data_IF_379958328746
#
_entry.id   IF_379958328746
#
_cell.length_a   1.000
_cell.length_b   1.000
_cell.length_c   1.000
_cell.angle_alpha   90.00
_cell.angle_beta   90.00
_cell.angle_gamma   90.00
#
_symmetry.space_group_name_H-M   'P 1'
#
loop_
_entity.id
_entity.type
_entity.pdbx_description
1 polymer ?
#
# COMPACT_ATOMS: atom_id res chain seq x y z
N UNK A 1 10.84 47.68 -6.30
CA UNK A 1 10.94 46.36 -5.59
C UNK A 1 9.86 45.50 -6.49
N UNK A 2 9.86 44.27 -6.76
CA UNK A 2 8.89 43.49 -6.94
C UNK A 2 9.67 42.11 -5.54
N UNK A 3 8.73 42.24 -4.68
CA UNK A 3 8.85 40.76 -4.25
C UNK A 3 8.93 39.40 -4.85
N UNK A 4 10.36 39.05 -4.71
CA UNK A 4 10.05 37.05 -5.01
C UNK A 4 9.16 36.34 -4.45
N UNK A 5 8.49 35.84 -4.91
CA UNK A 5 7.43 34.67 -4.26
C UNK A 5 8.32 34.08 -3.53
N UNK A 6 7.37 34.32 -1.87
CA UNK A 6 8.14 33.18 -1.01
C UNK A 6 8.43 32.24 -1.30
N UNK A 7 9.50 31.22 -1.05
CA UNK A 7 9.74 29.68 -1.89
C UNK A 7 8.95 29.13 -1.50
N UNK A 8 7.84 28.40 -1.76
CA UNK A 8 6.96 27.41 -1.36
C UNK A 8 8.33 26.19 -0.30
N UNK A 9 8.36 25.76 0.63
CA UNK A 9 9.76 25.00 1.32
C UNK A 9 9.21 23.48 0.17
N UNK A 10 10.08 22.69 0.08
CA UNK A 10 10.11 21.13 -0.42
C UNK A 10 9.29 20.31 0.03
N UNK A 11 9.29 20.52 1.74
CA UNK A 11 8.94 19.70 2.21
C UNK A 11 8.23 20.67 3.19
N UNK A 12 6.66 20.41 3.57
CA UNK A 12 6.08 21.43 4.68
C UNK A 12 6.28 20.70 6.08
N UNK A 13 5.19 20.88 7.32
CA UNK A 13 5.12 20.46 8.29
C UNK A 13 4.29 19.11 8.09
N UNK A 14 3.35 19.06 7.22
CA UNK A 14 2.36 17.83 7.25
C UNK A 14 3.00 16.73 6.47
N UNK A 15 3.61 17.28 5.36
CA UNK A 15 4.85 15.93 4.50
C UNK A 15 5.89 15.67 5.51
N UNK A 16 6.22 16.07 6.32
CA UNK A 16 7.12 16.12 7.60
C UNK A 16 6.63 14.83 8.35
N UNK A 17 5.30 14.83 8.59
CA UNK A 17 5.00 14.25 9.70
C UNK A 17 4.67 13.03 9.04
N UNK A 18 3.64 12.70 7.31
CA UNK A 18 3.47 11.85 7.15
C UNK A 18 4.61 10.89 6.51
N UNK A 19 5.66 11.41 6.35
CA UNK A 19 7.20 10.92 5.99
C UNK A 19 7.56 9.99 7.09
N UNK A 20 8.00 10.64 8.49
CA UNK A 20 8.28 10.16 9.98
C UNK A 20 7.17 9.25 10.27
N UNK A 21 5.74 8.78 9.90
CA UNK A 21 5.03 8.06 10.15
C UNK A 21 5.20 6.91 9.26
N UNK A 22 5.17 7.35 7.84
CA UNK A 22 5.68 5.79 6.41
C UNK A 22 7.01 5.79 7.21
N UNK A 23 8.03 6.09 7.10
CA UNK A 23 9.74 5.62 7.43
C UNK A 23 9.38 4.33 8.88
N UNK A 24 8.60 5.12 9.85
CA UNK A 24 8.36 4.28 10.97
C UNK A 24 7.78 2.97 10.58
N UNK A 25 6.79 3.06 10.12
CA UNK A 25 5.79 1.82 9.84
C UNK A 25 6.56 0.61 8.58
N UNK A 26 7.07 1.67 7.77
CA UNK A 26 8.05 0.68 6.67
C UNK A 26 9.46 -0.20 7.29
N UNK A 27 10.07 0.55 8.28
CA UNK A 27 11.45 -0.23 9.33
C UNK A 27 10.89 -1.33 10.28
N UNK A 28 9.73 -1.28 10.59
CA UNK A 28 8.56 -2.15 11.65
C UNK A 28 8.60 -2.85 10.85
N UNK A 29 7.80 -3.02 9.18
CA UNK A 29 7.96 -4.37 8.50
C UNK A 29 8.81 -4.46 8.12
N UNK A 30 10.05 -4.08 7.42
CA UNK A 30 11.35 -4.96 7.42
C UNK A 30 11.92 -5.62 8.36
N UNK A 31 11.60 -4.89 9.85
CA UNK A 31 12.03 -5.45 10.64
C UNK A 31 11.53 -6.79 10.83
N UNK A 32 10.19 -6.77 10.95
CA UNK A 32 8.91 -8.08 10.66
C UNK A 32 9.60 -9.22 9.59
N UNK A 33 10.49 -8.87 8.31
CA UNK A 33 11.15 -9.43 7.66
C UNK A 33 9.86 -9.02 6.41
N UNK A 34 9.86 -8.36 5.90
CA UNK A 34 8.84 -8.05 4.70
C UNK A 34 9.56 -7.36 3.58
N UNK A 35 9.14 -7.89 2.39
CA UNK A 35 9.72 -7.22 0.73
C UNK A 35 9.08 -5.79 0.81
N UNK A 36 9.53 -4.92 -0.17
CA UNK A 36 9.12 -3.80 -0.92
C UNK A 36 9.15 -3.92 -1.95
N UNK A 37 7.13 -4.17 -2.76
CA UNK A 37 7.10 -4.06 -3.91
C UNK A 37 6.72 -2.62 -4.59
N UNK A 38 7.49 -2.16 -5.50
CA UNK A 38 7.60 -0.37 -6.46
C UNK A 38 7.21 -0.66 -7.48
N UNK A 39 5.77 0.00 -7.52
CA UNK A 39 5.16 0.64 -8.71
C UNK A 39 5.68 1.39 -9.72
N UNK A 40 5.89 2.12 -10.45
CA UNK A 40 5.67 3.24 -11.28
C UNK A 40 5.04 2.74 -12.73
N UNK A 41 3.97 3.11 -12.91
CA UNK A 41 3.64 2.61 -14.14
C UNK A 41 3.40 3.84 -15.03
N UNK A 42 3.32 4.70 -14.66
CA UNK A 42 3.37 5.98 -15.20
C UNK A 42 5.10 6.24 -15.66
N UNK A 43 5.83 6.28 -14.90
CA UNK A 43 7.25 6.64 -14.70
C UNK A 43 8.34 5.84 -14.11
N UNK A 44 8.26 4.61 -15.27
CA UNK A 44 8.95 3.23 -14.85
C UNK A 44 10.31 3.65 -13.98
N UNK A 45 11.14 5.11 -14.48
CA UNK A 45 12.73 4.87 -13.86
C UNK A 45 12.50 5.03 -12.16
N UNK A 46 11.48 5.95 -11.63
CA UNK A 46 11.17 5.53 -10.19
C UNK A 46 10.95 4.17 -9.72
N UNK A 47 10.44 3.52 -10.33
CA UNK A 47 10.20 1.96 -9.61
C UNK A 47 11.80 1.35 -9.39
N UNK A 48 12.59 1.66 -10.46
CA UNK A 48 13.76 0.67 -10.52
C UNK A 48 14.70 1.33 -9.53
N UNK A 49 14.48 2.76 -9.41
CA UNK A 49 15.62 3.85 -8.41
C UNK A 49 15.38 3.73 -7.15
N UNK A 50 13.69 3.57 -6.61
CA UNK A 50 13.26 3.09 -5.46
C UNK A 50 13.86 1.60 -5.12
N UNK A 51 13.67 0.84 -5.69
CA UNK A 51 14.32 -0.72 -5.67
C UNK A 51 16.16 -0.83 -5.42
N UNK A 52 16.51 -0.03 -6.40
CA UNK A 52 17.92 -0.24 -6.09
C UNK A 52 18.13 0.59 -4.67
N UNK A 53 17.99 1.84 -4.36
CA UNK A 53 18.50 2.60 -3.24
C UNK A 53 17.79 1.34 -1.76
N UNK A 54 17.09 0.32 -1.98
CA UNK A 54 16.33 -0.17 -0.52
C UNK A 54 17.59 -1.16 -0.94
N UNK A 55 17.92 -2.05 -1.83
CA UNK A 55 18.92 -3.25 -1.94
C UNK A 55 20.42 -2.77 -1.83
N UNK A 56 20.56 -1.77 -2.32
CA UNK A 56 21.79 -1.50 -2.11
C UNK A 56 22.54 -0.08 -1.99
N UNK A 57 22.35 0.07 -0.71
CA UNK A 57 22.51 1.16 -0.24
C UNK A 57 23.80 2.41 -0.03
N UNK A 58 23.52 3.41 -0.47
CA UNK A 58 24.58 4.34 -0.68
C UNK A 58 25.50 4.87 0.32
N UNK A 59 24.83 4.50 1.56
CA UNK A 59 25.91 5.01 2.93
C UNK A 59 26.50 3.70 3.16
N UNK A 60 27.77 3.68 3.71
CA UNK A 60 28.11 2.77 3.83
C UNK A 60 28.16 2.76 5.44
N UNK A 61 27.70 0.84 5.31
CA UNK A 61 27.22 -0.04 6.60
C UNK A 61 25.93 0.34 6.68
N UNK A 62 25.20 0.54 6.34
CA UNK A 62 23.84 0.71 6.11
C UNK A 62 23.15 -0.70 5.59
N UNK A 63 22.39 -1.37 6.13
CA UNK A 63 22.06 -2.60 5.70
C UNK A 63 20.86 -3.22 4.56
N UNK A 64 21.08 -4.07 3.68
CA UNK A 64 20.19 -4.24 2.49
C UNK A 64 18.99 -4.80 3.29
N UNK A 65 18.14 -4.08 2.43
CA UNK A 65 16.59 -4.25 2.39
C UNK A 65 16.03 -4.88 1.36
N UNK A 66 14.95 -5.86 1.46
CA UNK A 66 14.68 -6.59 0.21
C UNK A 66 13.84 -5.84 -0.98
N UNK A 67 14.02 -5.27 -1.79
CA UNK A 67 13.07 -4.55 -2.58
C UNK A 67 13.33 -5.24 -4.21
N UNK A 68 12.22 -4.88 -4.86
CA UNK A 68 12.20 -5.40 -6.13
C UNK A 68 11.27 -4.39 -6.90
N UNK A 69 11.44 -3.92 -8.45
CA UNK A 69 10.45 -3.22 -9.26
C UNK A 69 9.41 -4.25 -10.02
N UNK A 70 8.14 -3.89 -9.87
CA UNK A 70 7.52 -4.25 -10.33
C UNK A 70 7.10 -3.67 -11.49
N UNK A 71 7.55 -3.86 -13.19
CA UNK A 71 7.42 -2.84 -14.08
C UNK A 71 6.96 -3.55 -15.11
N UNK A 72 6.38 -4.70 -15.54
CA UNK A 72 5.74 -5.17 -16.27
C UNK A 72 4.38 -4.59 -16.78
N UNK A 73 3.57 -5.07 -17.78
CA UNK A 73 2.10 -4.10 -18.20
C UNK A 73 1.48 -4.24 -17.23
N UNK A 74 1.05 -5.27 -16.79
CA UNK A 74 -0.21 -5.42 -15.22
C UNK A 74 0.50 -5.21 -13.67
N UNK A 75 0.71 -4.43 -13.34
CA UNK A 75 1.12 -3.95 -12.13
C UNK A 75 0.01 -4.54 -11.25
N UNK A 76 -0.70 -4.61 -11.49
CA UNK A 76 -1.99 -5.35 -10.45
C UNK A 76 -1.66 -6.82 -10.42
N UNK A 77 -1.40 -7.60 -11.30
CA UNK A 77 -1.36 -9.08 -11.67
C UNK A 77 0.13 -9.26 -11.10
N UNK A 78 1.16 -8.71 -11.07
CA UNK A 78 2.63 -8.79 -10.80
C UNK A 78 2.25 -8.82 -9.15
N UNK A 79 1.95 -7.39 -8.51
CA UNK A 79 1.55 -7.45 -6.81
C UNK A 79 0.83 -8.49 -6.38
N UNK A 80 -0.43 -9.11 -6.85
CA UNK A 80 -1.18 -10.05 -5.98
C UNK A 80 -0.40 -11.87 -6.33
N UNK A 81 0.63 -11.68 -7.06
CA UNK A 81 1.23 -13.26 -7.31
C UNK A 81 2.32 -13.00 -5.99
N UNK A 82 3.40 -11.96 -6.65
CA UNK A 82 5.02 -12.03 -5.84
C UNK A 82 4.10 -11.05 -4.00
N UNK A 83 3.28 -10.28 -3.85
CA UNK A 83 2.60 -10.10 -2.32
C UNK A 83 2.59 -10.93 -1.09
N UNK A 84 3.08 -11.09 -0.12
CA UNK A 84 3.02 -11.97 0.97
C UNK A 84 2.58 -11.27 2.11
N UNK A 85 1.54 -11.25 3.04
CA UNK A 85 1.01 -10.93 4.32
C UNK A 85 2.43 -10.21 4.90
N UNK A 86 2.38 -8.99 4.96
CA UNK A 86 3.34 -8.39 6.14
C UNK A 86 3.99 -7.54 5.05
N UNK A 87 4.27 -7.88 3.79
CA UNK A 87 5.23 -7.01 2.82
C UNK A 87 4.53 -5.38 2.40
N UNK A 88 5.13 -4.83 1.85
CA UNK A 88 5.18 -3.01 1.77
C UNK A 88 4.60 -3.41 0.01
N UNK A 89 3.85 -2.65 -0.50
CA UNK A 89 3.66 -1.86 -1.62
C UNK A 89 3.80 -0.95 -1.45
N UNK A 90 4.75 0.15 -2.59
CA UNK A 90 4.81 1.35 -2.65
C UNK A 90 4.50 1.73 -4.32
N UNK A 91 4.10 2.76 -4.15
CA UNK A 91 3.31 3.28 -5.42
C UNK A 91 3.64 4.53 -5.74
N UNK A 92 4.76 5.01 -7.06
CA UNK A 92 4.66 6.18 -7.55
C UNK A 92 3.92 6.65 -8.86
N UNK A 93 2.98 7.48 -8.67
CA UNK A 93 2.26 7.67 -9.61
C UNK A 93 0.72 9.16 -9.22
N UNK A 94 0.33 9.44 -10.19
CA UNK A 94 -0.92 10.41 -10.16
C UNK A 94 -1.98 9.26 -9.36
N UNK A 95 -2.58 10.26 -8.62
CA UNK A 95 -3.86 9.50 -8.10
C UNK A 95 -5.22 9.25 -8.44
N UNK A 96 -4.90 9.69 -9.93
CA UNK A 96 -6.01 8.70 -10.76
C UNK A 96 -5.57 7.87 -12.06
N UNK A 97 -4.25 7.37 -11.53
CA UNK A 97 -3.85 6.09 -12.16
C UNK A 97 -4.37 4.50 -11.90
N UNK A 98 -5.08 4.30 -13.15
CA UNK A 98 -5.73 3.46 -12.59
C UNK A 98 -5.33 1.80 -12.13
N UNK A 99 -4.29 1.33 -12.67
CA UNK A 99 -3.72 0.25 -12.11
C UNK A 99 -3.09 0.39 -10.72
N UNK A 100 -3.13 1.72 -10.00
CA UNK A 100 -2.23 2.12 -8.86
C UNK A 100 -3.35 2.16 -7.98
N UNK A 101 -4.51 2.64 -8.25
CA UNK A 101 -5.96 2.42 -7.66
C UNK A 101 -6.03 0.98 -7.40
N UNK A 102 -6.02 0.11 -8.34
CA UNK A 102 -6.97 -1.00 -8.35
C UNK A 102 -5.63 -1.66 -7.33
N UNK A 103 -4.16 -1.67 -7.44
CA UNK A 103 -3.43 -2.14 -6.50
C UNK A 103 -4.02 -1.41 -4.99
N UNK A 104 -3.92 -0.24 -4.51
CA UNK A 104 -4.23 -0.26 -3.69
C UNK A 104 -5.38 -0.50 -2.79
N UNK A 105 -6.40 -0.65 -3.60
CA UNK A 105 -7.96 -1.11 -3.48
C UNK A 105 -7.79 -2.96 -2.95
N UNK A 106 -6.47 -3.52 -3.83
CA UNK A 106 -6.37 -5.12 -3.47
C UNK A 106 -5.52 -5.65 -2.49
N UNK A 107 -4.94 -4.38 -2.01
CA UNK A 107 -3.29 -4.58 -1.06
C UNK A 107 -4.06 -4.93 0.50
N UNK A 108 -4.83 -4.75 0.97
CA UNK A 108 -5.14 -5.36 2.11
C UNK A 108 -5.83 -6.51 2.35
N UNK A 109 -6.52 -7.21 1.17
CA UNK A 109 -7.36 -8.67 0.67
C UNK A 109 -5.76 -9.45 0.74
N UNK A 110 -4.05 -9.02 0.27
CA UNK A 110 -3.36 -9.40 0.58
C UNK A 110 -2.22 -9.50 1.67
N UNK A 111 -2.87 -8.85 2.81
CA UNK A 111 -1.77 -8.47 4.20
C UNK A 111 -1.33 -6.83 3.87
N UNK A 112 -0.80 -6.57 3.05
CA UNK A 112 0.06 -5.82 2.14
C UNK A 112 -0.30 -4.48 3.09
N UNK A 113 1.04 -3.63 3.60
CA UNK A 113 0.59 -2.09 3.89
C UNK A 113 1.22 -1.67 2.36
N UNK A 114 0.49 -0.07 2.66
CA UNK A 114 0.77 0.34 1.36
C UNK A 114 1.08 1.75 1.53
N UNK A 115 1.95 2.08 0.53
CA UNK A 115 2.77 3.80 0.19
C UNK A 115 2.43 4.49 -0.89
N UNK A 116 1.72 5.48 -1.18
CA UNK A 116 1.49 6.20 -2.09
C UNK A 116 2.01 7.43 -2.41
N UNK A 117 3.19 7.66 -3.23
CA UNK A 117 4.30 8.71 -3.48
C UNK A 117 3.60 9.29 -5.01
N UNK A 118 3.28 10.54 -4.85
CA UNK A 118 2.92 11.60 -6.08
C UNK A 118 2.34 12.95 -5.96
N UNK A 119 2.20 13.43 -6.76
CA UNK A 119 1.18 15.12 -6.90
C UNK A 119 0.59 15.51 -7.40
N UNK A 120 -0.49 16.79 -6.98
CA UNK A 120 -1.30 16.63 -7.71
C UNK A 120 -3.06 16.75 -6.85
N UNK A 121 -3.83 16.50 -7.38
CA UNK A 121 -5.07 15.99 -6.61
C UNK A 121 -4.52 14.90 -5.62
N UNK A 122 -4.95 14.94 -4.18
CA UNK A 122 -4.45 14.10 -3.48
C UNK A 122 -5.53 12.54 -3.63
N UNK A 123 -5.35 11.47 -3.41
CA UNK A 123 -6.05 10.64 -3.60
C UNK A 123 -7.09 10.48 -2.49
N UNK A 124 -8.06 9.97 -2.04
CA UNK A 124 -9.10 10.29 -0.70
C UNK A 124 -8.61 9.30 0.30
N UNK A 125 -8.82 10.17 1.15
CA UNK A 125 -8.28 9.54 2.85
C UNK A 125 -8.50 8.13 2.87
N UNK A 126 -7.52 7.46 3.21
CA UNK A 126 -7.96 5.84 3.36
C UNK A 126 -7.54 5.23 1.69
N UNK A 127 -7.25 6.20 1.03
CA UNK A 127 -6.94 5.08 -0.27
C UNK A 127 -5.86 4.54 -0.54
N UNK A 128 -4.65 4.50 0.94
CA UNK A 128 -3.50 3.92 1.26
C UNK A 128 -3.42 4.26 2.29
N UNK A 129 -2.12 3.46 2.83
CA UNK A 129 -1.96 3.36 4.63
C UNK A 129 -1.12 4.60 4.87
N UNK A 130 -0.55 5.16 3.48
CA UNK A 130 0.56 5.69 3.61
C UNK A 130 0.30 6.87 2.22
N UNK A 131 0.58 8.17 2.86
CA UNK A 131 0.37 8.76 1.56
C UNK A 131 1.49 10.34 1.12
N UNK A 132 2.27 10.48 0.78
CA UNK A 132 3.40 11.19 0.53
C UNK A 132 3.03 11.91 -0.56
N UNK A 133 2.64 13.24 -0.81
CA UNK A 133 2.17 13.96 -1.42
C UNK A 133 2.63 15.23 -2.05
N UNK A 134 2.91 15.95 -3.24
CA UNK A 134 3.11 16.91 -3.64
C UNK A 134 1.68 17.66 -3.57
N UNK A 135 1.62 18.79 -3.28
CA UNK A 135 0.57 19.93 -3.46
C UNK A 135 0.97 20.96 -4.82
N UNK A 136 1.08 20.28 -5.96
CA UNK A 136 1.88 20.71 -7.30
C UNK A 136 0.74 20.70 -8.02
N UNK A 137 0.07 21.47 -9.17
CA UNK A 137 -0.14 21.53 -10.50
C UNK A 137 0.51 21.33 -11.17
N UNK A 138 2.04 21.29 -10.98
CA UNK A 138 2.85 21.31 -12.01
C UNK A 138 3.13 20.28 -12.63
N UNK A 139 3.05 19.68 -14.42
CA UNK A 139 3.06 18.63 -14.49
C UNK A 139 4.58 18.18 -14.70
N UNK A 140 5.51 19.04 -14.08
CA UNK A 140 6.73 18.35 -14.34
C UNK A 140 7.38 18.04 -12.98
N UNK A 141 6.31 18.20 -11.94
CA UNK A 141 7.03 17.51 -10.63
C UNK A 141 7.43 16.12 -10.65
N UNK A 142 6.96 15.25 -11.40
CA UNK A 142 7.91 13.48 -11.44
C UNK A 142 9.46 13.75 -11.94
N UNK A 143 9.75 14.65 -12.54
CA UNK A 143 11.11 15.37 -13.03
C UNK A 143 11.86 16.49 -12.56
N UNK A 144 11.21 17.28 -11.74
CA UNK A 144 12.10 17.70 -10.81
C UNK A 144 12.92 17.23 -9.55
N UNK A 145 12.64 16.03 -9.65
CA UNK A 145 13.86 15.58 -8.60
C UNK A 145 12.75 15.66 -6.85
N UNK A 146 11.70 16.44 -7.53
CA UNK A 146 10.36 16.08 -6.06
C UNK A 146 10.59 14.62 -5.50
N UNK A 147 9.93 13.69 -6.41
CA UNK A 147 9.70 12.29 -6.00
C UNK A 147 10.87 11.85 -5.56
N UNK A 148 12.23 12.04 -6.16
CA UNK A 148 13.39 11.43 -5.25
C UNK A 148 14.08 11.78 -3.85
N UNK A 149 13.64 13.12 -3.85
CA UNK A 149 14.06 13.66 -2.53
C UNK A 149 13.07 13.19 -1.66
N UNK A 150 11.39 12.57 -1.95
CA UNK A 150 10.58 12.07 -1.20
C UNK A 150 11.02 10.96 -0.41
N UNK A 151 11.43 9.76 -1.74
CA UNK A 151 11.83 8.37 -1.15
C UNK A 151 13.18 8.70 -0.46
N UNK A 152 14.20 9.09 -1.08
CA UNK A 152 15.40 9.24 -0.39
C UNK A 152 15.18 9.72 0.97
N UNK A 153 14.23 10.78 1.54
CA UNK A 153 13.99 10.85 3.28
C UNK A 153 13.72 9.82 3.77
N UNK A 154 12.72 8.80 3.03
CA UNK A 154 11.59 8.19 3.36
C UNK A 154 12.50 7.03 3.52
N UNK A 155 14.12 6.60 2.72
CA UNK A 155 14.77 5.49 2.93
C UNK A 155 15.45 6.09 4.00
N UNK A 156 16.23 7.07 4.38
CA UNK A 156 17.02 7.50 5.31
C UNK A 156 16.40 7.11 6.87
N UNK A 157 15.00 7.89 6.44
CA UNK A 157 14.24 8.01 8.05
C UNK A 157 13.95 7.09 8.31
N UNK A 158 13.80 5.58 7.42
CA UNK A 158 13.38 4.17 7.79
C UNK A 158 14.80 3.77 8.19
N UNK A 159 16.03 3.49 7.80
CA UNK A 159 16.97 3.57 8.45
C UNK A 159 17.90 4.42 9.77
N UNK A 160 17.41 5.12 10.09
CA UNK A 160 17.35 6.12 11.28
C UNK A 160 16.57 5.39 12.33
N UNK A 161 15.76 4.64 11.93
CA UNK A 161 14.36 3.89 13.11
C UNK A 161 15.45 2.70 13.49
N UNK A 162 16.03 2.20 12.40
CA UNK A 162 16.94 0.78 12.80
C UNK A 162 18.00 1.28 13.82
N UNK A 163 18.20 2.53 14.20
CA UNK A 163 19.55 2.82 15.08
C UNK A 163 18.80 3.09 16.63
N UNK A 164 17.51 3.19 16.64
CA UNK A 164 16.61 3.13 17.87
C UNK A 164 15.51 1.98 18.08
N UNK A 165 16.35 0.66 18.03
CA UNK A 165 15.56 -0.42 18.50
C UNK A 165 14.38 -0.52 18.66
N UNK A 166 14.19 0.03 20.10
CA UNK A 166 13.00 0.31 20.68
C UNK A 166 11.76 0.19 20.12
N UNK A 167 11.87 1.28 18.73
CA UNK A 167 10.72 1.75 18.22
C UNK A 167 9.75 0.83 16.92
N UNK A 168 11.05 -0.27 17.05
CA UNK A 168 10.63 -1.67 16.00
C UNK A 168 9.32 -2.64 16.37
N UNK A 169 9.53 -2.55 17.73
CA UNK A 169 8.70 -3.57 18.26
C UNK A 169 7.12 -2.82 18.57
N UNK A 170 6.55 -2.94 18.23
CA UNK A 170 5.15 -2.48 18.85
C UNK A 170 4.82 -3.06 20.59
N UNK A 171 4.79 -2.07 21.02
CA UNK A 171 4.38 -2.14 22.07
C UNK A 171 2.89 -3.30 22.18
N UNK A 172 3.26 -4.24 23.26
CA UNK A 172 2.40 -5.97 23.08
C UNK A 172 1.11 -5.55 23.53
N UNK A 173 0.62 -3.98 23.91
CA UNK A 173 -0.44 -3.71 25.13
C UNK A 173 -1.48 -3.67 24.77
N UNK A 174 -2.17 -3.26 23.40
CA UNK A 174 -3.82 -3.09 22.75
C UNK A 174 -4.07 -4.31 22.18
N UNK A 175 -3.64 -5.55 22.23
CA UNK A 175 -4.76 -6.67 21.59
C UNK A 175 -5.04 -7.14 22.79
N UNK A 176 -6.29 -7.01 23.40
CA UNK A 176 -6.95 -8.09 24.04
C UNK A 176 -7.10 -9.07 23.31
N UNK A 177 -6.96 -9.85 23.57
CA UNK A 177 -6.71 -11.24 22.68
C UNK A 177 -7.97 -11.90 23.14
N UNK A 178 -9.30 -11.65 23.17
CA UNK A 178 -10.52 -12.31 24.32
C UNK A 178 -11.77 -12.26 23.03
N UNK A 179 -11.34 -11.57 22.04
CA UNK A 179 -12.99 -11.34 20.55
C UNK A 179 -12.87 -13.36 20.29
N UNK A 180 -14.12 -13.77 20.14
CA UNK A 180 -14.72 -15.15 19.54
C UNK A 180 -14.49 -14.35 18.05
N UNK A 181 -13.77 -15.08 16.92
CA UNK A 181 -14.10 -14.37 15.52
C UNK A 181 -15.47 -14.51 15.00
N UNK A 182 -16.34 -15.12 15.86
CA UNK A 182 -18.00 -15.29 15.10
C UNK A 182 -18.51 -13.69 15.88
N UNK A 183 -18.11 -13.43 16.92
CA UNK A 183 -18.64 -12.58 18.08
C UNK A 183 -17.80 -11.23 17.85
N UNK A 184 -16.77 -10.81 16.92
CA UNK A 184 -16.25 -9.67 16.29
C UNK A 184 -16.89 -8.85 15.38
N UNK A 185 -17.06 -7.78 15.72
CA UNK A 185 -17.72 -7.06 14.80
C UNK A 185 -16.83 -6.79 13.71
N UNK A 186 -15.55 -7.54 13.08
CA UNK A 186 -14.98 -6.93 12.33
C UNK A 186 -15.38 -7.90 11.28
N UNK A 187 -15.44 -7.02 9.92
CA UNK A 187 -15.34 -7.15 8.69
C UNK A 187 -13.35 -6.97 7.58
N UNK A 188 -13.72 -8.24 7.36
CA UNK A 188 -12.41 -8.46 6.54
C UNK A 188 -12.16 -8.50 4.87
N UNK A 189 -11.46 -7.57 4.47
CA UNK A 189 -11.02 -7.59 3.30
C UNK A 189 -10.96 -8.64 2.50
N UNK A 190 -11.86 -9.40 1.43
CA UNK A 190 -11.06 -10.26 0.60
C UNK A 190 -11.18 -10.19 -1.00
N UNK A 191 -10.39 -10.59 -1.73
CA UNK A 191 -10.48 -10.89 -2.67
C UNK A 191 -10.75 -12.54 -3.36
N UNK A 192 -11.92 -12.69 -4.14
CA UNK A 192 -12.40 -14.17 -4.66
C UNK A 192 -11.11 -14.18 -5.46
N UNK A 193 -10.57 -16.04 -5.39
CA UNK A 193 -9.69 -15.87 -5.63
C UNK A 193 -10.18 -17.42 -7.50
N UNK A 194 -11.30 -17.73 -6.49
CA UNK A 194 -12.23 -19.60 -7.42
C UNK A 194 -13.49 -18.78 -6.65
N UNK A 195 -14.70 -18.94 -7.73
CA UNK A 195 -16.45 -18.93 -7.69
C UNK A 195 -16.20 -20.28 -7.27
N UNK A 196 -17.74 -20.13 -6.45
CA UNK A 196 -18.42 -21.66 -6.18
C UNK A 196 -18.94 -22.44 -7.70
N UNK A 197 -17.78 -23.80 -7.72
CA UNK A 197 -19.05 -24.56 -8.83
C UNK A 197 -20.49 -24.80 -9.00
N UNK A 198 -21.02 -24.46 -7.62
CA UNK A 198 -22.72 -24.47 -7.52
C UNK A 198 -23.04 -23.50 -6.62
N UNK A 199 -24.28 -23.28 -6.60
CA UNK A 199 -24.87 -22.55 -6.05
C UNK A 199 -25.04 -22.61 -4.15
N UNK A 200 -24.29 -23.94 -3.88
CA UNK A 200 -24.72 -24.43 -2.45
C UNK A 200 -23.08 -24.74 -2.23
N UNK A 201 -22.38 -23.86 -2.89
CA UNK A 201 -20.82 -24.55 -2.87
C UNK A 201 -20.18 -22.85 -2.28
N UNK A 202 -19.07 -22.81 -1.58
CA UNK A 202 -18.06 -21.75 -1.03
C UNK A 202 -17.74 -21.01 -2.23
N UNK A 203 -17.11 -20.11 -2.36
CA UNK A 203 -16.28 -19.63 -3.02
C UNK A 203 -14.66 -19.66 -2.45
N UNK A 204 -13.76 -19.60 -2.94
CA UNK A 204 -12.53 -19.80 -2.26
C UNK A 204 -11.98 -18.28 -1.99
N UNK A 205 -11.35 -17.51 -1.06
CA UNK A 205 -11.61 -15.69 -1.20
C UNK A 205 -10.09 -15.76 -0.30
N UNK A 206 -9.02 -14.96 -1.17
CA UNK A 206 -7.57 -14.78 -0.26
C UNK A 206 -8.12 -13.30 0.46
N UNK A 207 -7.77 -13.54 2.02
CA UNK A 207 -7.50 -12.63 3.03
C UNK A 207 -6.31 -12.06 3.67
N UNK A 208 -6.09 -10.72 4.24
CA UNK A 208 -5.18 -11.04 4.66
C UNK A 208 -4.18 -11.76 5.52
N UNK A 209 -5.34 -12.59 5.98
CA UNK A 209 -4.64 -14.16 6.78
C UNK A 209 -4.56 -15.07 6.03
N UNK A 210 -4.27 -15.25 4.66
CA UNK A 210 -4.35 -16.09 3.77
C UNK A 210 -5.91 -16.60 3.46
N UNK A 211 -6.11 -17.58 2.67
CA UNK A 211 -7.38 -18.07 1.85
C UNK A 211 -7.90 -18.86 2.68
N UNK A 212 -9.40 -18.21 2.26
CA UNK A 212 -10.86 -19.56 3.26
C UNK A 212 -11.30 -19.68 2.37
N UNK A 213 -12.18 -20.39 2.72
CA UNK A 213 -13.61 -21.07 2.32
C UNK A 213 -14.80 -19.94 2.39
N UNK A 214 -15.61 -18.77 1.65
CA UNK A 214 -16.39 -18.23 2.64
C UNK A 214 -17.76 -18.49 1.39
N UNK A 215 -18.63 -18.50 2.46
CA UNK A 215 -20.25 -18.28 1.47
C UNK A 215 -20.72 -16.70 0.75
N UNK A 216 -20.99 -17.51 -0.17
CA UNK A 216 -21.12 -16.23 -0.97
C UNK A 216 -22.75 -16.13 -1.38
N UNK A 217 -23.33 -17.01 -1.10
CA UNK A 217 -25.33 -17.06 -1.66
C UNK A 217 -25.87 -15.43 -1.43
N UNK A 218 -25.36 -14.72 -0.22
CA UNK A 218 -26.03 -13.86 -0.47
C UNK A 218 -25.98 -12.85 -1.20
N UNK A 219 -24.38 -12.63 -1.86
CA UNK A 219 -24.58 -11.75 -2.69
C UNK A 219 -24.64 -12.47 -4.52
N UNK A 220 -25.15 -13.26 -4.56
CA UNK A 220 -25.27 -14.43 -5.39
C UNK A 220 -23.81 -14.59 -6.80
N UNK A 221 -23.87 -14.47 -7.78
CA UNK A 221 -22.42 -14.99 -8.67
C UNK A 221 -21.49 -14.11 -8.55
N UNK A 222 -20.53 -14.15 -8.15
CA UNK A 222 -19.15 -13.86 -7.58
C UNK A 222 -18.17 -14.30 -8.82
N UNK A 223 -17.10 -13.35 -9.46
CA UNK A 223 -16.25 -13.68 -10.28
C UNK A 223 -14.41 -13.27 -9.65
N UNK A 224 -13.47 -14.01 -10.17
CA UNK A 224 -12.36 -14.15 -9.66
C UNK A 224 -12.27 -12.70 -9.66
N UNK A 225 -11.11 -12.35 -8.42
CA UNK A 225 -10.92 -11.05 -8.58
C UNK A 225 -12.18 -9.72 -8.11
N UNK A 226 -13.33 -10.20 -7.76
CA UNK A 226 -14.12 -9.46 -7.00
C UNK A 226 -13.72 -9.17 -5.26
N UNK A 227 -13.74 -8.33 -4.81
CA UNK A 227 -13.33 -8.07 -4.09
C UNK A 227 -14.32 -7.51 -2.78
N UNK A 228 -14.48 -8.17 -1.67
CA UNK A 228 -15.89 -8.78 -0.81
C UNK A 228 -15.57 -8.24 0.49
N UNK A 229 -16.50 -8.23 1.35
CA UNK A 229 -16.37 -7.83 2.70
C UNK A 229 -17.00 -9.37 3.75
N UNK A 230 -16.04 -9.89 3.93
CA UNK A 230 -16.36 -11.05 4.47
C UNK A 230 -16.44 -10.86 6.02
N UNK A 231 -17.68 -11.46 7.06
CA UNK A 231 -17.90 -11.73 8.31
C UNK A 231 -18.28 -12.51 8.39
N UNK A 232 -17.85 -13.43 9.68
CA UNK A 232 -18.43 -14.52 9.88
C UNK A 232 -18.48 -15.98 9.36
N UNK A 233 -16.96 -15.77 8.16
CA UNK A 233 -17.15 -16.70 7.45
C UNK A 233 -18.50 -16.45 5.97
N UNK A 234 -18.84 -15.39 5.85
CA UNK A 234 -19.87 -15.02 5.02
C UNK A 234 -19.79 -13.96 4.33
N UNK A 235 -19.55 -13.83 2.92
CA UNK A 235 -19.46 -12.46 2.52
C UNK A 235 -21.03 -11.74 2.33
N UNK A 236 -20.66 -9.95 3.24
CA UNK A 236 -21.86 -9.77 3.03
C UNK A 236 -21.88 -8.65 2.02
N UNK A 237 -20.85 -7.84 1.48
CA UNK A 237 -21.33 -6.90 0.60
C UNK A 237 -20.17 -6.98 -0.28
N UNK A 238 -20.63 -7.02 -1.84
CA UNK A 238 -19.61 -6.30 -2.57
C UNK A 238 -18.61 -5.26 -2.46
N UNK A 239 -17.22 -4.68 -2.61
CA UNK A 239 -16.62 -3.48 -2.52
C UNK A 239 -16.96 -2.55 -3.53
N UNK A 240 -17.50 -2.11 -4.09
CA UNK A 240 -17.20 -1.22 -4.77
C UNK A 240 -16.02 -0.86 -6.12
N UNK A 241 -16.50 -0.92 -7.20
CA UNK A 241 -15.01 -0.37 -7.99
C UNK A 241 -15.47 1.37 -8.03
N UNK A 242 -14.56 2.12 -7.99
CA UNK A 242 -14.76 3.87 -8.33
C UNK A 242 -15.24 3.80 -9.14
N UNK A 243 -15.85 2.98 -10.47
CA UNK A 243 -16.25 3.01 -11.79
C UNK A 243 -18.15 3.14 -11.18
N UNK A 244 -18.25 2.49 -10.22
CA UNK A 244 -19.93 1.81 -9.80
C UNK A 244 -20.41 2.88 -8.63
N UNK A 245 -19.17 3.62 -7.85
CA UNK A 245 -19.86 4.93 -6.69
C UNK A 245 -19.56 6.14 -7.31
N UNK A 246 -19.01 6.35 -9.07
CA UNK A 246 -19.55 7.49 -9.95
C UNK A 246 -20.59 7.50 -10.72
N UNK A 247 -21.60 6.44 -10.08
CA UNK A 247 -23.08 6.89 -10.94
C UNK A 247 -23.83 6.52 -9.76
#
# INVERSE_FOLDING_TARGET
MTEAPAQTPLIDEDLSQDLATAALALARRFNAGATLWVVSPQWEPHAHHVAVEFVHPVIMGKRALPSVALVEPDPVAQCRVATRPGDVIIAVASADQPQVLDVMRRAPAWGADTIWIGSGPRPPAGGADHTLWVDSGDPMVPATGRFVLMYHLLWELTHVCFEHPGLLTPDAAECTETGCVTCSDEGRLGEVVLPPATAMDTALVRTATGDESVDVTVLGDVAPGDLVLVHGGAAISRVATATEAAR
#
